data_IF_187851164296
#
_entry.id   IF_187851164296
#
_cell.length_a   1.000
_cell.length_b   1.000
_cell.length_c   1.000
_cell.angle_alpha   90.00
_cell.angle_beta   90.00
_cell.angle_gamma   90.00
#
_symmetry.space_group_name_H-M   'P 1'
#
loop_
_entity.id
_entity.type
_entity.pdbx_description
1 polymer ?
#
# COMPACT_ATOMS: atom_id res chain seq x y z
N UNK A 1 -0.67 8.51 -7.89
CA UNK A 1 -0.84 7.38 -7.26
C UNK A 1 -0.90 6.21 -8.14
N UNK A 2 -2.30 5.75 -8.65
CA UNK A 2 -2.58 4.75 -9.08
C UNK A 2 -3.15 3.97 -7.78
N UNK A 3 -2.60 2.50 -7.86
CA UNK A 3 -2.62 1.44 -6.47
C UNK A 3 -1.80 2.30 -5.48
N UNK A 4 -1.03 3.16 -5.55
CA UNK A 4 -0.31 3.69 -4.70
C UNK A 4 -1.19 4.89 -3.54
N UNK A 5 -2.54 4.96 -4.16
CA UNK A 5 -3.25 6.39 -3.70
C UNK A 5 -3.97 6.25 -1.98
N UNK A 6 -3.50 5.11 -1.44
CA UNK A 6 -3.52 5.24 -0.20
C UNK A 6 -2.35 5.46 0.66
N UNK A 7 -1.37 5.24 0.37
CA UNK A 7 -0.19 5.80 0.47
C UNK A 7 0.02 7.42 0.04
N UNK A 8 -0.43 7.98 -1.05
CA UNK A 8 -0.12 9.02 -1.31
C UNK A 8 -1.68 10.00 -0.71
N UNK A 9 -2.68 9.26 -0.22
CA UNK A 9 -3.53 9.68 0.61
C UNK A 9 -3.13 10.21 2.62
N UNK A 10 -2.86 8.76 3.06
CA UNK A 10 -2.21 8.98 4.12
C UNK A 10 -0.67 10.09 3.96
N UNK A 11 -0.02 10.12 3.35
CA UNK A 11 1.08 10.90 3.27
C UNK A 11 1.35 12.19 3.30
N UNK A 12 0.13 12.82 2.49
CA UNK A 12 -0.56 13.95 2.35
C UNK A 12 -1.25 14.40 3.75
N UNK A 13 -2.00 13.52 3.86
CA UNK A 13 -2.66 13.65 5.75
C UNK A 13 -1.43 13.93 6.81
N UNK A 14 -0.41 13.48 6.54
CA UNK A 14 0.65 13.48 7.93
C UNK A 14 1.47 14.82 7.74
N UNK A 15 1.76 15.10 6.46
CA UNK A 15 2.30 16.53 6.16
C UNK A 15 0.75 17.45 6.36
N UNK A 16 -0.29 17.40 5.92
CA UNK A 16 -1.04 18.60 6.37
C UNK A 16 -1.41 18.52 8.19
N UNK A 17 -1.24 17.78 9.32
CA UNK A 17 -1.10 17.42 10.24
C UNK A 17 0.00 18.15 10.45
N UNK A 18 1.09 17.29 10.45
CA UNK A 18 2.39 17.95 10.98
C UNK A 18 2.79 19.85 10.75
N UNK A 19 2.40 19.71 8.96
CA UNK A 19 2.48 21.35 8.89
C UNK A 19 1.47 22.25 9.96
N UNK A 20 0.60 21.84 10.08
CA UNK A 20 -0.50 22.71 11.38
C UNK A 20 -1.66 23.12 10.27
N UNK A 21 -1.39 22.60 8.98
CA UNK A 21 -2.88 22.79 8.31
C UNK A 21 -4.34 22.55 8.79
N UNK A 22 -4.41 21.24 9.35
CA UNK A 22 -5.31 20.31 9.99
C UNK A 22 -4.97 19.55 10.97
N UNK A 23 -6.08 19.69 12.36
CA UNK A 23 -6.19 19.31 13.37
C UNK A 23 -6.58 17.58 13.27
N UNK A 24 -7.28 17.41 11.76
CA UNK A 24 -8.02 15.92 12.14
C UNK A 24 -7.47 16.31 10.08
N UNK A 25 -7.57 14.93 9.71
CA UNK A 25 -7.65 14.59 8.16
C UNK A 25 -8.56 13.52 7.75
N UNK A 26 -9.57 12.88 7.10
CA UNK A 26 -9.77 11.97 6.46
C UNK A 26 -9.10 11.47 5.46
N UNK A 27 -8.37 10.25 5.49
CA UNK A 27 -7.97 9.83 4.35
C UNK A 27 -8.55 8.62 3.83
N UNK A 28 -9.33 8.65 2.66
CA UNK A 28 -9.71 7.32 1.84
C UNK A 28 -9.93 7.17 0.28
N UNK A 29 -9.98 6.05 -0.09
CA UNK A 29 -9.16 5.25 -1.05
C UNK A 29 -10.18 4.26 -0.89
N UNK A 30 -10.74 3.80 -2.30
CA UNK A 30 -11.52 2.97 -2.99
C UNK A 30 -10.99 2.50 -4.58
N UNK A 31 -11.23 1.22 -4.60
CA UNK A 31 -11.31 0.67 -6.00
C UNK A 31 -12.59 -0.19 -6.32
N UNK A 32 -12.90 -0.21 -7.36
CA UNK A 32 -14.14 -0.88 -8.10
C UNK A 32 -13.65 -1.41 -9.48
N UNK A 33 -13.66 -2.70 -9.64
CA UNK A 33 -13.68 -3.40 -10.73
C UNK A 33 -14.53 -2.90 -11.60
N UNK A 34 -15.85 -2.78 -11.38
CA UNK A 34 -16.82 -2.00 -13.04
C UNK A 34 -16.41 -0.35 -13.17
N UNK A 35 -15.53 0.19 -12.70
CA UNK A 35 -15.15 1.79 -13.21
C UNK A 35 -13.66 1.69 -13.64
N UNK A 36 -12.71 2.81 -12.98
CA UNK A 36 -11.42 2.86 -14.54
C UNK A 36 -10.85 1.23 -14.05
N UNK A 37 -10.64 0.86 -13.68
CA UNK A 37 -9.79 -0.84 -13.06
C UNK A 37 -10.28 -1.27 -14.65
N UNK A 38 -11.36 -1.76 -14.83
CA UNK A 38 -11.93 -1.99 -16.21
C UNK A 38 -10.75 -1.86 -16.71
N UNK A 39 -10.73 -0.89 -17.21
CA UNK A 39 -9.88 -0.63 -18.83
C UNK A 39 -8.21 -1.10 -18.25
N UNK A 40 -7.73 -1.20 -17.23
CA UNK A 40 -6.36 -1.75 -16.93
C UNK A 40 -6.31 -3.58 -16.62
N UNK A 41 -7.54 -4.25 -16.82
CA UNK A 41 -7.66 -5.35 -16.80
C UNK A 41 -8.48 -6.21 -18.06
N UNK A 42 -7.63 -5.58 -19.08
CA UNK A 42 -7.81 -6.05 -20.53
C UNK A 42 -7.52 -7.22 -20.97
N UNK A 43 -7.54 -7.95 -21.44
CA UNK A 43 -8.77 -8.57 -22.09
C UNK A 43 -10.24 -9.01 -21.10
N UNK A 44 -11.28 -8.38 -20.78
CA UNK A 44 -12.69 -9.29 -20.14
C UNK A 44 -12.76 -10.31 -20.46
N UNK A 45 -13.00 -10.14 -21.79
CA UNK A 45 -13.74 -10.79 -22.41
C UNK A 45 -13.15 -12.46 -22.50
N UNK A 46 -11.51 -12.36 -22.39
CA UNK A 46 -11.20 -13.73 -22.26
C UNK A 46 -10.82 -13.89 -20.53
N UNK A 47 -11.56 -13.66 -20.00
CA UNK A 47 -10.80 -14.08 -18.53
C UNK A 47 -10.33 -14.90 -18.08
N UNK A 48 -10.35 -16.29 -18.62
CA UNK A 48 -9.42 -17.22 -18.52
C UNK A 48 -8.03 -17.70 -19.61
N UNK A 49 -7.60 -16.43 -20.17
CA UNK A 49 -6.58 -16.30 -20.61
C UNK A 49 -5.76 -14.84 -20.11
N UNK A 50 -5.66 -14.78 -18.94
CA UNK A 50 -4.92 -14.33 -17.70
C UNK A 50 -3.89 -14.61 -17.84
N UNK A 51 -2.67 -14.34 -18.20
CA UNK A 51 -1.24 -14.37 -17.41
C UNK A 51 -0.94 -14.59 -16.18
N UNK A 52 -0.16 -15.36 -15.81
CA UNK A 52 0.15 -15.81 -13.93
C UNK A 52 0.50 -14.82 -13.73
N UNK A 53 1.14 -13.45 -14.27
CA UNK A 53 1.52 -12.50 -13.63
C UNK A 53 0.05 -11.12 -13.25
N UNK A 54 -0.87 -11.69 -14.12
CA UNK A 54 -2.20 -10.84 -13.68
C UNK A 54 -2.72 -10.86 -12.45
N UNK A 55 -3.23 -9.72 -12.10
CA UNK A 55 -4.08 -9.90 -10.77
C UNK A 55 -5.48 -9.49 -11.29
N UNK A 56 -6.26 -9.74 -9.96
CA UNK A 56 -7.22 -9.31 -9.48
C UNK A 56 -8.06 -8.10 -9.09
N UNK A 57 -8.57 -6.84 -9.45
CA UNK A 57 -9.31 -6.38 -8.24
C UNK A 57 -10.08 -6.25 -7.36
N UNK A 58 -8.87 -5.72 -6.24
CA UNK A 58 -9.50 -5.66 -4.76
C UNK A 58 -10.33 -4.49 -4.77
N UNK A 59 -11.50 -5.13 -5.03
CA UNK A 59 -13.01 -4.18 -4.83
C UNK A 59 -13.21 -3.74 -3.25
N UNK A 60 -13.54 -2.78 -2.82
CA UNK A 60 -13.42 -1.96 -1.51
C UNK A 60 -13.13 -0.98 -1.35
N UNK A 61 -12.98 -0.46 -0.37
CA UNK A 61 -12.64 1.12 0.25
C UNK A 61 -12.18 1.06 1.73
N UNK A 62 -11.38 1.29 1.97
CA UNK A 62 -10.80 2.57 3.65
C UNK A 62 -10.70 3.47 3.89
N UNK A 63 -11.03 4.39 4.84
CA UNK A 63 -11.14 5.41 5.58
C UNK A 63 -10.29 5.41 6.49
N UNK A 64 -9.36 6.18 6.97
CA UNK A 64 -8.25 6.75 7.92
C UNK A 64 -8.83 8.16 8.69
N UNK A 65 -9.09 8.14 9.89
CA UNK A 65 -9.09 9.52 10.37
C UNK A 65 -7.27 9.52 10.97
N UNK A 66 -6.86 10.60 10.89
CA UNK A 66 -5.31 10.99 11.23
C UNK A 66 -5.61 12.11 12.01
N UNK A 67 -5.22 12.07 13.42
CA UNK A 67 -4.80 13.24 14.04
C UNK A 67 -3.59 13.76 15.05
N UNK A 68 -3.19 14.60 15.20
CA UNK A 68 -2.10 14.82 15.93
C UNK A 68 -2.32 14.43 17.51
N UNK A 69 -1.11 14.17 18.42
CA UNK A 69 -1.30 13.71 19.47
C UNK A 69 -2.37 14.77 20.93
N UNK A 70 -2.39 15.94 20.58
CA UNK A 70 -3.14 16.78 21.50
C UNK A 70 -4.48 16.54 21.01
N UNK A 71 -4.97 16.44 19.34
CA UNK A 71 -6.32 16.43 19.24
C UNK A 71 -7.15 15.07 19.25
N UNK A 72 -5.96 13.94 20.00
CA UNK A 72 -6.11 12.63 20.14
C UNK A 72 -6.69 12.61 21.59
N UNK A 73 -6.02 13.32 22.18
CA UNK A 73 -6.20 13.81 24.09
C UNK A 73 -7.25 14.67 24.16
N UNK A 74 -7.61 15.45 23.22
CA UNK A 74 -8.92 16.27 23.28
C UNK A 74 -10.11 16.13 22.93
N UNK A 75 -10.41 14.91 22.47
CA UNK A 75 -11.21 14.28 21.99
C UNK A 75 -12.93 13.93 22.96
N UNK A 76 -12.46 14.44 24.27
CA UNK A 76 -13.54 14.11 24.76
C UNK A 76 -14.18 15.86 26.08
N UNK A 77 -15.11 16.75 25.11
CA UNK A 77 -16.00 16.96 25.29
C UNK A 77 -17.36 16.50 25.52
N UNK A 78 -17.84 16.22 26.46
CA UNK A 78 -19.17 15.20 26.87
C UNK A 78 -20.31 16.36 26.44
N UNK A 79 -21.02 16.11 25.20
CA UNK A 79 -21.98 16.62 25.29
C UNK A 79 -22.66 15.22 24.51
N UNK A 80 -23.56 14.35 25.30
CA UNK A 80 -24.89 13.88 24.78
C UNK A 80 -25.11 13.07 23.65
N UNK A 81 -24.80 12.03 23.31
CA UNK A 81 -25.34 10.99 22.98
C UNK A 81 -25.08 9.32 23.40
N UNK A 82 -25.48 8.93 23.85
CA UNK A 82 -25.73 7.37 24.87
C UNK A 82 -24.57 6.41 24.43
N UNK A 83 -23.60 6.91 23.81
CA UNK A 83 -22.24 6.04 23.30
C UNK A 83 -21.10 6.15 23.25
N UNK A 84 -20.50 6.83 24.05
CA UNK A 84 -19.31 7.62 24.17
C UNK A 84 -17.93 7.05 24.63
N UNK A 85 -17.64 5.86 24.06
CA UNK A 85 -16.59 4.79 24.15
C UNK A 85 -15.55 5.64 23.51
N UNK A 86 -14.45 6.36 24.38
CA UNK A 86 -13.40 7.42 23.98
C UNK A 86 -12.63 6.54 23.05
N UNK A 87 -12.44 7.11 21.82
CA UNK A 87 -11.69 6.08 20.73
C UNK A 87 -10.94 6.30 20.67
N UNK A 88 -9.99 5.74 21.20
CA UNK A 88 -8.26 5.44 21.34
C UNK A 88 -7.75 5.39 20.11
N UNK A 89 -6.38 5.77 19.44
CA UNK A 89 -5.83 5.68 18.69
C UNK A 89 -5.84 3.97 18.42
N UNK A 90 -5.76 3.92 17.26
CA UNK A 90 -5.37 2.25 16.78
C UNK A 90 -3.68 1.93 16.71
N UNK A 91 -3.35 2.76 15.94
CA UNK A 91 -1.62 2.90 15.55
C UNK A 91 -1.28 4.51 15.55
N UNK A 92 0.82 4.57 15.44
CA UNK A 92 0.54 5.84 15.15
C UNK A 92 1.80 5.51 14.37
N UNK A 93 1.45 7.19 13.30
CA UNK A 93 2.54 6.92 12.21
C UNK A 93 3.76 7.47 12.68
N UNK A 94 4.83 6.97 12.47
CA UNK A 94 6.63 7.95 13.51
C UNK A 94 7.19 8.16 12.16
N UNK A 95 6.85 7.85 10.82
CA UNK A 95 7.84 8.12 10.04
C UNK A 95 7.57 8.18 8.42
N UNK A 96 8.16 8.78 7.55
CA UNK A 96 7.56 8.89 5.92
C UNK A 96 8.52 8.99 5.18
N UNK A 97 8.70 8.18 4.40
CA UNK A 97 9.62 8.18 2.84
C UNK A 97 8.51 8.49 1.44
N UNK A 98 8.83 9.57 0.83
CA UNK A 98 8.64 10.26 0.05
C UNK A 98 9.13 9.48 -1.27
N UNK A 99 8.55 7.96 -1.61
CA UNK A 99 9.39 7.46 -3.14
C UNK A 99 9.46 8.14 -4.39
N UNK A 100 9.97 7.91 -4.95
CA UNK A 100 10.06 8.33 -6.29
C UNK A 100 9.84 7.83 -7.31
N UNK A 101 9.22 8.37 -8.57
CA UNK A 101 8.93 7.27 -10.15
C UNK A 101 10.07 6.53 -10.48
N UNK A 102 9.82 5.27 -10.62
CA UNK A 102 11.18 4.52 -11.02
C UNK A 102 10.42 3.92 -12.40
N UNK A 103 11.34 4.31 -13.42
CA UNK A 103 10.82 3.35 -15.17
C UNK A 103 12.33 2.61 -15.19
N UNK A 104 11.96 1.03 -15.11
CA UNK A 104 12.92 0.34 -16.23
C UNK A 104 12.49 0.08 -17.64
N UNK A 105 11.74 0.88 -17.76
CA UNK A 105 11.18 0.54 -19.22
C UNK A 105 10.28 -1.16 -19.87
N UNK A 106 9.65 -1.17 -18.65
CA UNK A 106 8.49 -2.33 -18.58
C UNK A 106 7.25 -1.89 -19.39
N UNK A 107 6.78 -2.51 -20.36
CA UNK A 107 5.83 -2.50 -21.06
C UNK A 107 4.38 -3.41 -20.96
N UNK A 108 4.81 -4.38 -20.17
CA UNK A 108 3.58 -5.29 -20.20
C UNK A 108 2.61 -5.04 -18.71
N UNK A 109 1.25 -4.53 -19.25
CA UNK A 109 0.38 -4.09 -18.15
C UNK A 109 -0.29 -5.13 -17.86
N UNK A 110 0.43 -6.39 -18.06
CA UNK A 110 -0.14 -7.44 -17.49
C UNK A 110 0.31 -8.21 -16.31
N UNK A 111 1.79 -7.58 -16.21
CA UNK A 111 2.54 -7.55 -15.37
C UNK A 111 3.26 -6.27 -14.45
N UNK A 112 1.82 -5.67 -13.77
CA UNK A 112 2.19 -4.91 -13.14
C UNK A 112 2.73 -4.76 -12.24
N UNK A 113 3.37 -5.88 -11.08
CA UNK A 113 3.68 -6.07 -10.02
C UNK A 113 5.64 -5.75 -10.87
N UNK A 114 5.40 -6.63 -11.32
CA UNK A 114 7.26 -6.55 -11.70
C UNK A 114 7.29 -4.63 -12.33
N UNK A 115 6.33 -4.17 -13.01
CA UNK A 115 6.61 -2.80 -13.23
C UNK A 115 6.97 -2.10 -12.04
N UNK A 116 6.13 -2.01 -10.83
CA UNK A 116 5.96 -1.81 -8.92
C UNK A 116 7.28 -1.87 -8.89
N UNK A 117 7.66 -3.19 -8.29
CA UNK A 117 8.77 -3.56 -7.56
C UNK A 117 10.05 -3.00 -7.64
N UNK A 118 10.51 -2.19 -9.11
CA UNK A 118 11.95 -1.57 -8.95
C UNK A 118 11.43 -0.12 -7.75
N UNK A 119 10.33 0.57 -8.04
CA UNK A 119 9.87 1.85 -7.08
C UNK A 119 9.88 1.44 -5.62
N UNK A 120 9.33 -0.26 -5.57
CA UNK A 120 9.09 -0.55 -3.59
C UNK A 120 11.00 -0.75 -3.42
N UNK A 121 11.86 -1.44 -4.27
CA UNK A 121 13.11 -1.47 -3.89
C UNK A 121 13.10 -0.15 -3.83
N UNK A 122 13.57 0.80 -4.82
CA UNK A 122 13.90 2.08 -4.53
C UNK A 122 13.51 3.21 -3.06
N UNK A 123 12.67 2.89 -3.06
CA UNK A 123 11.99 3.20 -1.71
C UNK A 123 12.14 2.58 -0.62
N UNK A 124 12.72 1.29 0.20
CA UNK A 124 12.73 0.88 0.59
C UNK A 124 14.09 1.17 1.14
N UNK A 125 15.06 0.77 -0.08
CA UNK A 125 16.45 1.43 0.26
C UNK A 125 17.02 2.84 0.96
N UNK A 126 16.27 3.52 0.28
CA UNK A 126 16.08 4.79 0.44
C UNK A 126 15.96 5.11 2.12
N UNK A 127 14.22 4.21 2.23
CA UNK A 127 13.93 4.25 3.97
C UNK A 127 14.84 3.95 4.98
N UNK A 128 15.56 2.87 4.12
CA UNK A 128 16.43 2.18 5.73
C UNK A 128 17.89 3.10 5.94
N UNK A 129 18.04 3.63 4.81
CA UNK A 129 19.55 4.81 4.87
C UNK A 129 18.90 5.71 5.46
N UNK A 130 17.88 6.11 5.07
CA UNK A 130 17.11 7.96 5.80
C UNK A 130 16.87 7.43 7.22
N UNK A 131 16.19 6.85 7.73
CA UNK A 131 16.23 6.16 8.93
C UNK A 131 17.33 5.50 9.97
N UNK A 132 18.19 5.50 9.21
CA UNK A 132 19.35 5.00 9.32
C UNK A 132 19.07 3.62 10.10
N UNK A 133 18.30 2.55 9.64
CA UNK A 133 17.11 1.35 10.26
C UNK A 133 18.08 -0.02 9.54
N UNK A 134 17.52 -1.17 10.04
CA UNK A 134 17.84 -2.64 9.40
C UNK A 134 16.31 -3.06 8.90
N UNK A 135 16.21 -4.12 7.87
CA UNK A 135 14.75 -5.02 8.01
C UNK A 135 14.54 -5.36 9.45
N UNK A 136 15.28 -5.82 10.44
CA UNK A 136 15.25 -6.29 11.27
C UNK A 136 14.55 -5.87 12.25
N UNK A 137 14.38 -4.14 11.88
CA UNK A 137 13.81 -3.32 13.24
C UNK A 137 11.94 -3.44 13.02
N UNK A 138 11.32 -3.52 11.92
CA UNK A 138 10.57 -3.54 11.55
C UNK A 138 10.01 -5.48 11.76
N UNK A 139 8.49 -5.77 12.70
CA UNK A 139 7.63 -6.91 11.93
C UNK A 139 7.30 -7.29 10.96
N UNK A 140 7.14 -6.77 10.07
CA UNK A 140 6.87 -6.61 8.88
C UNK A 140 7.20 -5.26 7.71
N UNK A 141 7.50 -5.67 6.48
CA UNK A 141 7.53 -4.68 5.54
C UNK A 141 6.53 -4.77 4.69
N UNK A 142 5.64 -3.93 4.49
CA UNK A 142 4.27 -4.71 3.72
C UNK A 142 3.93 -3.72 2.39
N UNK A 143 4.02 -4.28 1.28
CA UNK A 143 3.63 -4.02 0.13
C UNK A 143 2.56 -3.92 -0.65
N UNK A 144 2.00 -3.01 -1.27
CA UNK A 144 0.88 -2.93 -1.43
C UNK A 144 0.03 -3.83 -2.33
N UNK A 145 0.31 -3.86 -3.54
CA UNK A 145 -0.28 -4.69 -4.48
C UNK A 145 0.73 -5.13 -5.22
N UNK A 146 2.11 -5.68 -4.75
CA UNK A 146 2.99 -6.46 -6.15
C UNK A 146 2.57 -7.72 -6.36
N UNK A 147 2.06 -8.88 -5.60
CA UNK A 147 1.36 -9.81 -5.89
C UNK A 147 2.38 -10.70 -5.68
N UNK A 148 2.42 -11.80 -6.20
CA UNK A 148 3.66 -13.31 -6.11
C UNK A 148 4.83 -13.17 -6.91
N UNK A 149 4.62 -12.49 -8.14
CA UNK A 149 5.28 -11.67 -9.34
C UNK A 149 6.39 -11.29 -8.82
N UNK A 150 5.77 -9.76 -8.46
CA UNK A 150 6.13 -8.46 -8.12
C UNK A 150 7.19 -8.41 -6.57
N UNK A 151 6.55 -9.35 -5.84
CA UNK A 151 7.19 -10.04 -4.48
C UNK A 151 8.15 -10.44 -4.75
N UNK A 152 8.66 -11.38 -5.50
CA UNK A 152 9.68 -11.82 -6.01
C UNK A 152 10.86 -11.32 -7.03
N UNK A 153 10.34 -10.48 -7.45
CA UNK A 153 11.21 -9.51 -7.98
C UNK A 153 11.52 -8.56 -7.22
N UNK A 154 10.83 -7.84 -6.49
CA UNK A 154 11.35 -7.06 -5.21
C UNK A 154 12.55 -7.82 -4.31
N UNK A 155 11.87 -9.04 -4.23
CA UNK A 155 13.07 -9.40 -2.99
C UNK A 155 14.69 -9.58 -3.80
N UNK A 156 14.28 -10.71 -4.77
CA UNK A 156 15.75 -10.25 -5.45
C UNK A 156 16.41 -9.44 -5.89
N UNK A 157 15.48 -8.22 -6.28
CA UNK A 157 16.30 -6.32 -6.45
C UNK A 157 17.06 -6.06 -4.77
N UNK A 158 16.30 -6.33 -4.05
CA UNK A 158 16.88 -5.77 -2.75
C UNK A 158 18.00 -6.66 -2.27
N UNK A 159 18.42 -7.97 -2.58
CA UNK A 159 19.06 -9.08 -2.23
C UNK A 159 20.55 -8.76 -2.73
N UNK A 160 20.34 -8.46 -4.30
CA UNK A 160 21.84 -7.31 -5.10
C UNK A 160 22.17 -6.71 -4.57
N UNK A 161 21.30 -5.62 -3.71
CA UNK A 161 21.70 -4.68 -2.65
C UNK A 161 22.58 -5.00 -1.62
N UNK A 162 22.59 -6.78 -1.14
CA UNK A 162 22.58 -6.64 -0.13
C UNK A 162 21.61 -6.87 0.96
N UNK A 163 20.38 -6.21 0.96
CA UNK A 163 19.16 -5.86 2.18
C UNK A 163 18.15 -7.31 1.50
N UNK A 164 17.87 -8.25 2.19
CA UNK A 164 16.77 -9.33 2.62
C UNK A 164 15.94 -9.06 3.28
N UNK A 165 14.53 -9.45 2.87
CA UNK A 165 13.27 -8.71 3.36
C UNK A 165 12.50 -10.26 3.46
N UNK A 166 13.04 -11.13 3.24
CA UNK A 166 11.98 -12.44 2.42
C UNK A 166 11.25 -12.60 3.76
N UNK A 167 11.85 -13.36 5.11
CA UNK A 167 11.55 -13.57 5.90
C UNK A 167 9.87 -12.29 6.75
N UNK A 168 10.18 -10.83 6.49
CA UNK A 168 9.28 -10.28 7.22
C UNK A 168 8.44 -9.38 6.12
N UNK A 169 8.78 -9.78 4.81
CA UNK A 169 7.89 -9.15 3.83
C UNK A 169 6.63 -9.91 3.86
N UNK A 170 5.58 -9.12 3.20
CA UNK A 170 4.12 -9.29 3.16
C UNK A 170 3.54 -8.55 2.05
N UNK A 171 2.90 -8.95 0.95
CA UNK A 171 1.81 -8.16 0.54
C UNK A 171 -0.10 -7.91 0.34
N UNK A 172 -0.26 -7.07 0.67
CA UNK A 172 -1.11 -6.67 0.56
C UNK A 172 -2.33 -7.64 -0.45
N UNK A 173 -1.62 -7.64 -2.11
CA UNK A 173 -2.33 -7.79 -2.81
C UNK A 173 -2.84 -9.65 -2.98
N UNK A 174 -1.46 -10.32 -1.93
CA UNK A 174 -1.30 -11.45 -1.55
C UNK A 174 -2.66 -11.91 -0.26
N UNK A 175 -2.38 -11.29 0.14
CA UNK A 175 -3.35 -11.59 1.54
C UNK A 175 -4.86 -11.48 1.84
N UNK A 176 -5.07 -10.24 0.65
CA UNK A 176 -6.24 -10.01 0.47
C UNK A 176 -7.43 -10.89 -0.11
N UNK A 177 -6.80 -11.79 -1.25
CA UNK A 177 -7.46 -13.28 -1.41
C UNK A 177 -6.91 -14.45 -1.05
N UNK A 178 -7.49 -15.63 -1.23
CA UNK A 178 -7.15 -16.64 -0.84
C UNK A 178 -6.92 -17.83 -2.32
N UNK A 179 -5.28 -17.56 -2.45
CA UNK A 179 -4.96 -17.61 -3.58
C UNK A 179 -5.28 -19.36 -4.82
N UNK A 180 -5.46 -20.38 -3.54
CA UNK A 180 -5.08 -21.16 -3.68
C UNK A 180 -6.97 -21.57 -4.22
N UNK A 181 -8.34 -20.84 -3.56
CA UNK A 181 -9.44 -21.11 -4.27
C UNK A 181 -9.96 -20.11 -4.76
N UNK A 182 -9.50 -18.78 -5.09
CA UNK A 182 -10.74 -17.72 -5.89
C UNK A 182 -9.88 -17.71 -7.22
N UNK A 183 -8.82 -18.51 -7.74
CA UNK A 183 -7.71 -18.21 -9.32
C UNK A 183 -7.48 -17.02 -9.19
N UNK A 184 -7.10 -16.23 -8.61
CA UNK A 184 -6.80 -15.23 -8.61
C UNK A 184 -5.17 -15.08 -9.36
N UNK A 185 -4.38 -15.65 -9.08
CA UNK A 185 -3.04 -15.96 -10.02
C UNK A 185 -2.14 -14.99 -8.94
N UNK A 186 -1.57 -13.94 -9.87
CA UNK A 186 -0.30 -12.87 -8.74
C UNK A 186 -1.24 -12.47 -7.59
N UNK A 187 -2.56 -12.32 -7.68
CA UNK A 187 -3.24 -11.54 -6.42
C UNK A 187 -4.39 -10.56 -6.92
N UNK A 188 -4.29 -9.88 -5.45
CA UNK A 188 -5.05 -8.74 -6.11
C UNK A 188 -4.42 -7.93 -6.02
N UNK A 189 -4.80 -6.26 -6.30
CA UNK A 189 -4.71 -5.12 -7.28
C UNK A 189 -5.37 -4.10 -6.68
N UNK A 190 -4.84 -2.72 -7.34
CA UNK A 190 -6.04 -1.50 -7.45
C UNK A 190 -6.12 -0.48 -5.79
N UNK A 191 -6.54 0.59 -6.07
CA UNK A 191 -6.32 1.18 -4.90
C UNK A 191 -7.00 0.97 -3.99
N UNK A 192 -8.17 0.36 -3.40
CA UNK A 192 -8.65 0.05 -2.62
C UNK A 192 -7.91 -1.58 -1.85
N UNK A 193 -6.77 -1.88 -2.82
CA UNK A 193 -6.17 -3.01 -2.06
C UNK A 193 -5.98 -3.17 -0.51
N UNK A 194 -4.68 -1.86 -0.80
CA UNK A 194 -4.37 -2.00 0.49
C UNK A 194 -4.75 -1.13 1.37
N UNK A 195 -5.73 -0.42 1.15
CA UNK A 195 -6.46 0.19 1.89
C UNK A 195 -7.62 -0.51 2.97
N UNK A 196 -8.02 -1.35 2.25
CA UNK A 196 -8.98 -2.71 2.99
C UNK A 196 -8.12 -3.93 3.57
N UNK A 197 -6.71 -3.95 3.25
CA UNK A 197 -5.82 -4.88 4.06
C UNK A 197 -5.57 -3.67 5.45
N UNK A 198 -4.79 -2.35 4.94
CA UNK A 198 -4.19 -1.62 6.28
C UNK A 198 -5.89 -1.72 7.33
N UNK A 199 -6.95 -1.67 6.88
CA UNK A 199 -8.28 -1.65 8.24
C UNK A 199 -8.51 -2.63 8.98
N UNK A 200 -9.17 -3.86 7.77
CA UNK A 200 -9.43 -5.08 8.47
C UNK A 200 -8.16 -5.54 8.92
N UNK A 201 -7.10 -6.52 8.60
CA UNK A 201 -5.84 -6.55 8.93
C UNK A 201 -4.44 -6.28 9.50
N UNK A 202 -4.26 -5.53 9.35
CA UNK A 202 -2.82 -4.58 9.21
C UNK A 202 -3.14 -4.49 10.68
N UNK A 203 -4.09 -3.07 10.42
CA UNK A 203 -4.47 -2.50 11.98
C UNK A 203 -4.91 -2.82 13.46
N UNK A 204 -5.21 -4.25 12.47
CA UNK A 204 -5.80 -5.31 14.01
C UNK A 204 -4.27 -5.90 14.59
N UNK A 205 -3.76 -6.37 13.82
CA UNK A 205 -2.47 -7.02 13.95
C UNK A 205 -1.50 -6.29 14.76
N UNK A 206 -1.83 -4.60 14.59
CA UNK A 206 -0.63 -3.77 15.61
C UNK A 206 -1.56 -3.30 16.67
N UNK A 207 -2.84 -3.39 17.24
CA UNK A 207 -4.10 -3.29 17.91
C UNK A 207 -3.93 -4.43 19.06
N UNK A 208 -3.56 -5.79 18.41
CA UNK A 208 -3.06 -7.01 19.53
C UNK A 208 -2.18 -6.74 19.89
N UNK A 209 -1.34 -5.95 19.20
CA UNK A 209 0.44 -6.43 19.84
C UNK A 209 0.87 -7.55 19.09
N UNK A 210 0.94 -8.12 17.86
CA UNK A 210 1.53 -9.21 17.47
C UNK A 210 1.92 -8.81 16.89
N UNK A 211 1.81 -7.08 16.15
CA UNK A 211 3.22 -6.66 15.27
C UNK A 211 3.15 -5.36 16.16
N UNK A 212 4.38 -4.60 16.32
CA UNK A 212 5.03 -3.43 17.36
C UNK A 212 5.18 -2.34 16.00
N UNK A 213 5.77 -2.56 15.08
CA UNK A 213 6.43 -1.82 14.21
C UNK A 213 5.82 -2.52 12.82
N UNK A 214 5.73 -1.52 11.37
CA UNK A 214 5.22 -2.45 10.45
C UNK A 214 6.10 -1.10 9.23
N UNK A 215 6.36 -1.33 8.59
CA UNK A 215 6.91 -0.22 7.02
C UNK A 215 5.94 -0.42 5.79
N UNK A 216 4.87 0.43 6.06
CA UNK A 216 3.89 -0.12 5.26
C UNK A 216 3.85 0.84 3.82
N UNK A 217 3.44 -0.14 3.04
CA UNK A 217 4.21 0.67 1.47
C UNK A 217 3.28 0.41 0.26
N UNK A 218 2.10 1.20 0.46
CA UNK A 218 1.47 0.92 -0.87
C UNK A 218 1.83 1.00 -2.12
N UNK A 219 1.89 0.61 -3.35
CA UNK A 219 2.46 0.38 -4.40
C UNK A 219 1.91 0.41 -5.74
N UNK A 220 1.94 1.48 -6.75
CA UNK A 220 1.53 1.73 -8.05
C UNK A 220 2.19 1.62 -9.09
N UNK A 221 1.24 1.00 -10.14
CA UNK A 221 1.56 1.11 -11.84
C UNK A 221 1.16 2.37 -12.54
N UNK A 222 1.89 3.31 -12.78
CA UNK A 222 1.08 4.64 -13.47
C UNK A 222 1.01 4.44 -14.99
N UNK A 223 0.01 3.15 -14.99
CA UNK A 223 -0.66 3.20 -16.64
C UNK A 223 -1.66 3.85 -16.98
N UNK A 224 -1.39 4.31 -18.08
CA UNK A 224 -2.62 5.26 -18.71
C UNK A 224 -3.14 4.38 -20.22
N UNK A 225 -3.99 4.98 -20.65
CA UNK A 225 -4.67 4.25 -21.83
C UNK A 225 -3.84 4.62 -22.96
N UNK A 226 -3.71 5.95 -22.82
CA UNK A 226 -3.04 6.67 -23.61
C UNK A 226 -1.63 6.23 -24.21
N UNK A 227 -0.66 6.21 -22.74
CA UNK A 227 0.51 5.73 -22.98
C UNK A 227 0.73 4.34 -23.19
N UNK A 228 -0.33 3.73 -23.27
CA UNK A 228 -0.25 1.90 -23.45
C UNK A 228 -0.38 1.94 -24.81
N UNK A 229 -1.32 2.59 -25.12
CA UNK A 229 -1.27 2.72 -26.57
C UNK A 229 -0.06 2.95 -27.64
N UNK A 230 0.35 4.15 -26.99
CA UNK A 230 1.55 5.01 -28.10
C UNK A 230 3.16 4.27 -27.62
N UNK A 231 3.02 3.06 -26.75
CA UNK A 231 3.99 1.75 -26.51
C UNK A 231 5.08 2.66 -25.29
N UNK A 232 4.36 3.50 -24.40
CA UNK A 232 5.01 3.72 -23.76
C UNK A 232 5.47 2.62 -22.15
N UNK A 233 6.55 2.88 -21.77
CA UNK A 233 6.94 1.81 -20.60
C UNK A 233 5.93 2.66 -19.45
N UNK A 234 5.66 1.88 -18.36
CA UNK A 234 4.95 1.62 -17.11
C UNK A 234 5.99 1.95 -16.36
N UNK A 235 5.68 2.97 -15.29
CA UNK A 235 6.54 3.23 -14.17
C UNK A 235 5.65 3.05 -13.17
N UNK A 236 6.66 2.63 -12.00
CA UNK A 236 6.04 2.50 -10.55
C UNK A 236 6.40 3.64 -9.83
N UNK A 237 5.75 3.84 -8.60
CA UNK A 237 5.97 4.44 -7.43
C UNK A 237 5.49 4.06 -6.62
N UNK A 238 6.23 4.07 -5.36
CA UNK A 238 5.44 3.63 -3.68
C UNK A 238 6.05 4.66 -2.60
N UNK A 239 5.19 4.68 -1.76
CA UNK A 239 5.64 5.72 -0.19
C UNK A 239 5.35 4.75 0.66
N UNK A 240 6.32 4.81 1.84
CA UNK A 240 7.19 4.37 2.76
C UNK A 240 6.03 5.33 4.30
N UNK A 241 5.34 4.35 4.86
CA UNK A 241 4.84 4.80 6.16
C UNK A 241 5.29 3.95 7.04
N UNK A 242 5.96 4.64 8.15
CA UNK A 242 6.27 3.54 9.15
C UNK A 242 4.86 3.50 10.45
N UNK A 243 4.45 2.53 10.83
CA UNK A 243 3.46 2.22 11.72
C UNK A 243 3.57 1.49 12.92
N UNK A 244 3.23 2.28 14.05
CA UNK A 244 3.79 1.41 15.52
C UNK A 244 2.36 1.43 15.96
N UNK A 245 2.60 0.17 16.29
CA UNK A 245 1.03 0.18 18.07
C UNK A 245 1.22 0.84 18.84
N UNK A 246 0.26 1.63 19.70
CA UNK A 246 0.38 2.36 20.84
C UNK A 246 -0.30 1.43 22.15
#
# INVERSE_FOLDING_TARGET
GACSTCGDSLTLGVMSIAGGFADRVVCATSSHYASAEKEFRFPLEYGNQRPLSASWTGTGSGAFVLGNEAAAKSGGTEENTGNTGRRTARARITGMTVGKIVDYGLKDSMNMGACMAPAAASTIEQHLNDFNSQPEDYDKIITGDLGKVGQRVLIDLLREKGIDISDRHIDCGIEIYDGDSQDTHAGGSGCGCSAVTLSAYILKQLEERNWKKVLFMPTGALLSKTSFNEGKSVPGIAHGLVIESV
#
